data_IF_539581163903
#
_entry.id   IF_539581163903
#
_cell.length_a   1.000
_cell.length_b   1.000
_cell.length_c   1.000
_cell.angle_alpha   90.00
_cell.angle_beta   90.00
_cell.angle_gamma   90.00
#
_symmetry.space_group_name_H-M   'P 1'
#
loop_
_entity.id
_entity.type
_entity.pdbx_description
1 polymer ?
#
# COMPACT_ATOMS: atom_id res chain seq x y z
N UNK A 1 12.58 8.48 6.21
CA UNK A 1 13.93 9.08 6.65
C UNK A 1 13.27 9.35 8.31
N UNK A 2 14.66 9.56 8.80
CA UNK A 2 14.98 9.32 10.26
C UNK A 2 14.49 10.59 10.93
N UNK A 3 13.66 11.18 12.17
CA UNK A 3 13.43 12.33 12.27
C UNK A 3 14.64 13.18 13.09
N UNK A 4 14.61 14.33 12.21
CA UNK A 4 16.07 15.41 13.00
C UNK A 4 15.76 15.45 14.41
N UNK A 5 16.50 15.14 15.16
CA UNK A 5 16.63 15.51 16.51
C UNK A 5 16.34 17.04 16.69
N UNK A 6 15.71 17.98 17.30
CA UNK A 6 15.73 19.96 17.17
C UNK A 6 16.35 19.87 18.50
N UNK A 7 16.48 19.14 19.62
CA UNK A 7 17.13 18.75 20.63
C UNK A 7 18.64 19.34 21.16
N UNK A 8 19.26 18.68 19.78
CA UNK A 8 20.76 19.17 19.76
C UNK A 8 20.55 20.46 18.91
N UNK A 9 21.79 21.31 19.80
CA UNK A 9 21.75 23.06 19.53
C UNK A 9 22.97 22.95 18.14
N UNK A 10 23.28 22.03 17.62
CA UNK A 10 23.84 21.64 16.22
C UNK A 10 23.40 21.75 15.02
N UNK A 11 22.15 21.07 15.15
CA UNK A 11 20.69 21.36 14.38
C UNK A 11 20.07 22.20 14.60
N UNK A 12 19.79 23.10 15.78
CA UNK A 12 19.58 24.66 15.70
C UNK A 12 20.45 25.59 14.98
N UNK A 13 21.39 25.22 15.06
CA UNK A 13 22.67 26.06 14.11
C UNK A 13 22.27 25.78 12.46
N UNK A 14 22.54 25.26 12.15
CA UNK A 14 22.32 24.76 10.71
C UNK A 14 20.68 25.11 10.51
N UNK A 15 19.70 24.86 10.79
CA UNK A 15 18.58 25.00 10.64
C UNK A 15 18.48 27.03 10.51
N UNK A 16 19.05 27.51 11.80
CA UNK A 16 18.85 29.07 11.76
C UNK A 16 19.55 29.31 10.35
N UNK A 17 21.22 29.03 10.41
CA UNK A 17 21.73 29.69 9.42
C UNK A 17 21.15 29.04 7.65
N UNK A 18 20.08 28.21 7.31
CA UNK A 18 19.83 28.15 6.28
C UNK A 18 18.86 28.65 6.15
N UNK A 19 17.86 29.26 7.18
CA UNK A 19 17.20 30.39 7.82
C UNK A 19 17.46 31.75 6.54
N UNK A 20 18.71 32.40 7.69
CA UNK A 20 19.61 33.08 7.17
C UNK A 20 19.53 33.63 5.69
N UNK A 21 20.16 31.98 5.14
CA UNK A 21 20.67 31.82 3.32
C UNK A 21 19.11 32.19 2.80
N UNK A 22 18.33 31.67 2.85
CA UNK A 22 16.76 31.84 2.35
C UNK A 22 16.14 33.13 2.40
N UNK A 23 16.13 33.92 3.62
CA UNK A 23 15.69 34.74 4.28
C UNK A 23 16.35 36.24 3.07
N UNK A 24 18.05 35.72 3.09
CA UNK A 24 18.79 36.86 2.03
C UNK A 24 18.80 36.48 0.86
N UNK A 25 18.41 35.33 0.30
CA UNK A 25 17.64 35.31 -0.88
C UNK A 25 16.37 35.82 -1.30
N UNK A 26 15.51 35.59 -0.57
CA UNK A 26 14.26 36.86 -0.66
C UNK A 26 14.54 37.52 -0.45
N UNK A 27 14.72 38.27 0.25
CA UNK A 27 15.24 39.66 0.22
C UNK A 27 16.01 40.64 -1.31
N UNK A 28 17.32 39.59 -1.96
CA UNK A 28 17.88 40.06 -3.12
C UNK A 28 17.09 40.09 -4.01
N UNK A 29 15.50 38.60 -3.94
CA UNK A 29 15.03 38.27 -4.91
C UNK A 29 14.55 39.49 -5.57
N UNK A 30 13.82 40.03 -4.42
CA UNK A 30 12.40 40.83 -4.14
C UNK A 30 13.23 42.50 -3.99
N UNK A 31 14.51 43.06 -4.11
CA UNK A 31 14.90 43.61 -4.35
C UNK A 31 15.58 44.17 -5.98
N UNK A 32 16.17 42.78 -6.67
CA UNK A 32 16.21 42.36 -8.02
C UNK A 32 14.55 42.78 -8.76
N UNK A 33 13.77 42.35 -8.50
CA UNK A 33 12.70 42.58 -9.10
C UNK A 33 12.08 43.33 -8.71
N UNK A 34 12.26 44.28 -7.55
CA UNK A 34 11.42 45.35 -7.13
C UNK A 34 10.36 46.27 -8.13
N UNK A 35 10.93 47.13 -9.15
CA UNK A 35 10.57 47.70 -10.25
C UNK A 35 9.64 46.92 -10.84
N UNK A 36 9.58 45.35 -11.19
CA UNK A 36 7.93 44.72 -11.76
C UNK A 36 7.32 44.77 -10.48
N UNK A 37 7.12 44.56 -9.32
CA UNK A 37 6.61 44.83 -8.58
C UNK A 37 5.80 45.41 -8.18
N UNK A 38 6.32 46.87 -8.05
CA UNK A 38 5.92 48.16 -8.43
C UNK A 38 5.02 48.17 -9.19
N UNK A 39 5.64 48.47 -10.85
CA UNK A 39 4.60 48.33 -11.78
C UNK A 39 3.50 46.96 -11.84
N UNK A 40 3.58 46.23 -11.12
CA UNK A 40 2.44 45.19 -11.19
C UNK A 40 1.72 45.50 -10.04
N UNK A 41 1.63 46.07 -8.52
CA UNK A 41 1.07 47.04 -8.01
C UNK A 41 0.33 48.13 -8.37
N UNK A 42 0.76 48.81 -9.08
CA UNK A 42 0.06 50.02 -9.92
C UNK A 42 -0.99 49.55 -10.64
N UNK A 43 -2.40 49.81 -10.74
CA UNK A 43 -3.36 49.61 -11.45
C UNK A 43 -4.03 50.24 -12.73
N UNK A 44 -2.37 51.23 -13.03
CA UNK A 44 -2.17 51.75 -14.40
C UNK A 44 -1.60 50.92 -15.79
N UNK A 45 -1.00 49.58 -15.68
CA UNK A 45 -0.72 49.19 -16.18
C UNK A 45 -1.55 48.86 -17.42
N UNK A 46 -1.13 48.68 -18.74
CA UNK A 46 -1.66 48.32 -20.38
C UNK A 46 -2.65 47.54 -20.36
N UNK A 47 -3.71 46.90 -20.46
CA UNK A 47 -4.34 45.60 -20.31
C UNK A 47 -3.32 44.73 -21.31
N UNK A 48 -3.03 43.49 -20.77
CA UNK A 48 -2.06 42.85 -21.44
C UNK A 48 -3.10 41.97 -22.45
N UNK A 49 -4.45 42.61 -22.64
CA UNK A 49 -5.17 41.81 -23.52
C UNK A 49 -5.02 40.41 -23.88
N UNK A 50 -5.43 39.45 -22.93
CA UNK A 50 -4.95 38.12 -23.15
C UNK A 50 -6.40 37.59 -23.67
N UNK A 51 -6.26 36.46 -24.74
CA UNK A 51 -7.29 35.44 -25.09
C UNK A 51 -7.16 34.51 -24.62
N UNK A 52 -8.47 33.71 -24.49
CA UNK A 52 -8.27 32.19 -23.89
C UNK A 52 -7.42 31.50 -25.00
N UNK A 53 -6.98 31.90 -26.38
CA UNK A 53 -6.11 31.09 -27.37
C UNK A 53 -4.53 31.69 -26.45
N UNK A 54 -4.32 32.20 -25.96
CA UNK A 54 -2.50 32.91 -25.39
C UNK A 54 -2.71 31.99 -23.88
N UNK A 55 -3.85 31.64 -23.10
CA UNK A 55 -3.84 30.90 -22.11
C UNK A 55 -3.39 29.41 -22.34
N UNK A 56 -4.01 29.27 -23.37
CA UNK A 56 -4.00 28.00 -23.87
C UNK A 56 -2.97 27.36 -24.52
N UNK A 57 -2.20 28.40 -25.08
CA UNK A 57 -0.86 28.38 -25.89
C UNK A 57 -0.17 28.26 -24.70
N UNK A 58 0.28 29.32 -23.99
CA UNK A 58 1.16 29.37 -22.81
C UNK A 58 1.25 27.94 -22.05
N UNK A 59 -0.36 27.12 -21.66
CA UNK A 59 -0.13 25.91 -20.48
C UNK A 59 0.51 24.86 -21.63
N UNK A 60 0.14 24.78 -22.89
CA UNK A 60 0.69 24.13 -24.24
C UNK A 60 2.67 24.06 -24.10
N UNK A 61 2.79 25.25 -24.22
CA UNK A 61 4.19 25.84 -24.63
C UNK A 61 4.64 25.08 -22.92
N UNK A 62 4.50 25.29 -21.94
CA UNK A 62 4.61 25.24 -20.25
C UNK A 62 4.89 23.02 -20.72
N UNK A 63 3.71 22.61 -20.75
CA UNK A 63 3.94 21.23 -20.94
C UNK A 63 4.70 21.01 -22.35
N UNK A 64 5.10 21.57 -23.27
CA UNK A 64 6.41 20.91 -23.87
C UNK A 64 7.57 20.79 -23.55
N UNK A 65 7.79 21.89 -22.58
CA UNK A 65 8.99 21.62 -21.54
C UNK A 65 9.17 20.24 -20.52
N UNK A 66 8.57 19.95 -19.72
CA UNK A 66 8.08 18.81 -19.58
C UNK A 66 8.33 17.69 -20.24
N UNK A 67 7.41 17.66 -21.22
CA UNK A 67 7.70 16.29 -22.15
C UNK A 67 8.92 16.11 -22.74
N UNK A 68 9.66 17.43 -23.35
CA UNK A 68 10.86 17.11 -24.01
C UNK A 68 11.60 16.33 -22.57
N UNK A 69 11.79 16.98 -21.72
CA UNK A 69 12.76 16.81 -20.66
C UNK A 69 12.21 15.24 -20.45
N UNK A 70 11.03 15.04 -20.13
CA UNK A 70 10.47 13.73 -19.63
C UNK A 70 10.97 12.67 -20.71
N UNK A 71 10.96 13.20 -22.25
CA UNK A 71 11.44 12.73 -23.26
C UNK A 71 13.02 12.22 -23.38
N UNK A 72 14.21 13.12 -23.08
CA UNK A 72 14.94 12.94 -23.09
C UNK A 72 15.78 12.38 -21.75
N UNK A 73 15.36 12.54 -20.51
CA UNK A 73 15.44 11.04 -19.19
C UNK A 73 14.68 10.09 -19.55
N UNK A 74 13.65 9.80 -20.43
CA UNK A 74 13.43 8.34 -21.19
C UNK A 74 14.44 7.86 -21.39
N UNK A 75 15.09 8.77 -22.67
CA UNK A 75 16.41 8.41 -23.96
C UNK A 75 17.51 7.85 -22.62
N UNK A 76 17.56 8.60 -22.21
CA UNK A 76 18.89 8.39 -20.70
C UNK A 76 18.39 7.30 -20.27
N UNK A 77 17.03 6.66 -19.48
CA UNK A 77 16.85 5.51 -18.92
C UNK A 77 16.65 4.51 -19.64
N UNK A 78 15.89 4.54 -21.02
CA UNK A 78 16.17 3.78 -22.15
C UNK A 78 17.89 3.42 -22.38
N UNK A 79 18.12 2.21 -21.24
CA UNK A 79 19.52 1.44 -21.66
C UNK A 79 20.04 1.56 -22.71
N UNK A 80 20.94 1.67 -23.00
CA UNK A 80 21.32 2.11 -24.52
C UNK A 80 22.70 0.89 -24.82
N UNK A 81 23.48 0.13 -23.60
CA UNK A 81 24.67 -0.02 -22.81
C UNK A 81 24.03 -0.76 -21.72
N UNK A 82 24.27 -2.23 -21.43
CA UNK A 82 24.47 -2.96 -20.46
C UNK A 82 25.47 -1.94 -19.33
N UNK A 83 25.56 -2.19 -18.15
CA UNK A 83 26.53 -1.95 -17.79
C UNK A 83 27.17 -3.72 -17.19
N UNK A 84 28.40 -3.06 -17.55
CA UNK A 84 29.33 -4.58 -17.87
C UNK A 84 29.82 -5.06 -16.33
N UNK A 85 29.83 -4.09 -15.40
CA UNK A 85 30.82 -4.11 -14.38
C UNK A 85 29.59 -4.32 -12.87
N UNK A 86 28.30 -4.75 -13.07
CA UNK A 86 27.29 -5.19 -12.00
C UNK A 86 27.82 -6.68 -12.25
N UNK A 87 27.98 -6.79 -10.56
CA UNK A 87 28.80 -8.60 -11.27
C UNK A 87 27.49 -9.25 -11.14
N UNK A 88 26.45 -9.43 -10.80
CA UNK A 88 24.90 -9.56 -11.28
C UNK A 88 23.85 -8.51 -11.59
N UNK A 89 23.53 -8.31 -12.79
CA UNK A 89 22.66 -7.46 -12.81
C UNK A 89 21.43 -8.31 -12.84
N UNK A 90 20.31 -8.40 -11.86
CA UNK A 90 19.16 -9.43 -11.70
C UNK A 90 18.40 -8.73 -13.65
N UNK A 91 18.61 -10.05 -14.94
CA UNK A 91 18.16 -9.73 -15.59
C UNK A 91 16.68 -10.42 -15.21
N UNK A 92 15.85 -10.22 -16.35
CA UNK A 92 14.27 -10.84 -16.53
C UNK A 92 14.64 -12.38 -15.64
N UNK A 93 15.36 -13.19 -16.22
CA UNK A 93 15.42 -14.77 -15.70
C UNK A 93 15.54 -14.13 -14.62
N UNK A 94 16.69 -13.59 -13.86
CA UNK A 94 16.61 -13.63 -11.88
C UNK A 94 15.67 -12.91 -11.26
N UNK A 95 15.23 -11.89 -11.99
CA UNK A 95 14.18 -11.12 -11.28
C UNK A 95 12.56 -11.96 -11.00
N UNK A 96 12.87 -13.03 -11.75
CA UNK A 96 11.21 -13.81 -11.63
C UNK A 96 11.83 -14.59 -10.81
N UNK A 97 13.05 -15.28 -10.48
CA UNK A 97 13.41 -16.64 -9.34
C UNK A 97 13.37 -15.89 -8.17
N UNK A 98 13.76 -15.03 -7.43
CA UNK A 98 14.02 -14.00 -6.41
C UNK A 98 12.20 -13.55 -6.04
N UNK A 99 11.63 -13.52 -6.71
CA UNK A 99 9.81 -12.83 -6.39
C UNK A 99 9.15 -14.25 -6.74
N UNK A 100 9.74 -15.73 -6.77
CA UNK A 100 8.76 -16.45 -6.74
C UNK A 100 7.79 -16.85 -5.77
N UNK A 101 6.62 -17.60 -5.77
CA UNK A 101 5.87 -17.53 -4.63
C UNK A 101 6.24 -18.56 -3.71
N UNK A 102 6.97 -19.22 -3.88
CA UNK A 102 8.39 -20.00 -3.27
C UNK A 102 9.11 -19.37 -2.46
N UNK A 103 9.45 -18.36 -2.88
CA UNK A 103 10.35 -17.65 -2.50
C UNK A 103 9.66 -16.66 -1.23
N UNK A 104 9.39 -16.16 -1.53
CA UNK A 104 8.01 -15.14 -1.00
C UNK A 104 7.72 -16.01 0.34
N UNK A 105 7.01 -17.12 0.57
CA UNK A 105 7.04 -18.09 1.61
C UNK A 105 5.44 -18.03 1.62
N UNK A 106 4.54 -17.17 0.50
CA UNK A 106 3.20 -17.66 0.23
C UNK A 106 2.95 -19.27 -0.44
N UNK A 107 3.48 -20.13 -0.72
CA UNK A 107 3.27 -20.99 -0.88
C UNK A 107 4.43 -21.76 -0.62
N UNK A 108 3.81 -23.29 -0.22
CA UNK A 108 4.97 -24.62 -0.81
C UNK A 108 5.02 -25.74 -1.68
N UNK A 109 6.04 -25.74 -2.17
CA UNK A 109 5.94 -26.79 -3.27
C UNK A 109 5.37 -28.25 -3.07
N UNK A 110 5.31 -28.33 -1.66
CA UNK A 110 4.35 -30.01 -1.00
C UNK A 110 2.98 -29.46 -1.27
N UNK A 111 2.39 -28.08 -1.16
CA UNK A 111 0.82 -27.97 -1.80
C UNK A 111 0.72 -28.34 -2.96
N UNK A 112 1.94 -26.98 -3.84
CA UNK A 112 1.37 -27.07 -4.78
C UNK A 112 2.80 -27.83 -5.88
N UNK A 113 3.04 -28.81 -6.07
CA UNK A 113 3.77 -29.17 -7.24
C UNK A 113 3.73 -28.24 -8.46
N UNK A 114 3.22 -27.71 -9.05
CA UNK A 114 3.45 -26.69 -10.28
C UNK A 114 4.80 -25.41 -9.52
N UNK A 115 4.62 -25.10 -8.04
CA UNK A 115 5.50 -24.11 -8.03
C UNK A 115 6.64 -24.54 -8.13
N UNK A 116 7.19 -26.31 -8.23
CA UNK A 116 8.04 -26.38 -7.83
C UNK A 116 9.18 -26.86 -9.13
N UNK A 117 9.51 -25.33 -10.03
CA UNK A 117 9.63 -25.15 -11.29
C UNK A 117 11.63 -24.94 -11.46
N UNK A 118 11.87 -25.93 -12.54
CA UNK A 118 13.49 -25.61 -12.66
C UNK A 118 13.52 -24.23 -13.42
N UNK A 119 14.84 -23.53 -12.82
CA UNK A 119 14.73 -22.27 -13.09
C UNK A 119 14.43 -21.52 -14.82
N UNK A 120 15.03 -22.57 -15.53
CA UNK A 120 14.99 -22.32 -16.71
C UNK A 120 13.55 -21.76 -17.15
N UNK A 121 12.56 -22.46 -16.44
CA UNK A 121 11.23 -22.09 -17.39
C UNK A 121 11.00 -20.40 -16.86
N UNK A 122 10.80 -20.05 -17.86
CA UNK A 122 10.53 -18.75 -18.14
C UNK A 122 8.34 -18.73 -17.83
N UNK A 123 7.59 -19.79 -17.92
CA UNK A 123 6.15 -19.72 -17.73
C UNK A 123 5.84 -18.44 -16.11
N UNK A 124 4.77 -18.24 -16.74
CA UNK A 124 4.65 -17.28 -15.53
C UNK A 124 3.81 -18.03 -14.16
N UNK A 125 4.00 -17.54 -13.30
CA UNK A 125 3.54 -18.24 -11.60
C UNK A 125 1.76 -18.43 -11.95
N UNK A 126 1.44 -19.87 -10.99
CA UNK A 126 -0.09 -19.90 -11.55
C UNK A 126 -0.54 -18.89 -10.30
N UNK A 127 -1.86 -18.19 -11.26
CA UNK A 127 -2.48 -17.08 -10.20
C UNK A 127 -3.21 -17.98 -8.82
N UNK A 128 -3.84 -19.17 -9.57
CA UNK A 128 -4.84 -19.45 -8.23
C UNK A 128 -4.28 -20.98 -7.92
N UNK A 129 -4.71 -21.40 -6.53
CA UNK A 129 -4.03 -22.07 -5.50
C UNK A 129 -5.20 -23.61 -6.05
N UNK A 130 -3.98 -25.08 -6.05
CA UNK A 130 -4.75 -26.10 -6.55
C UNK A 130 -6.47 -26.09 -6.34
N UNK A 131 -7.27 -27.00 -6.85
CA UNK A 131 -8.58 -27.17 -6.66
C UNK A 131 -9.06 -28.48 -5.69
N UNK A 132 -9.28 -28.24 -4.66
CA UNK A 132 -9.54 -29.91 -3.97
C UNK A 132 -10.13 -30.93 -5.18
N UNK A 133 -9.72 -32.40 -4.17
CA UNK A 133 -10.24 -33.45 -6.03
C UNK A 133 -11.51 -33.41 -5.35
N UNK A 134 -12.37 -33.44 -4.14
CA UNK A 134 -13.92 -33.48 -3.98
C UNK A 134 -14.43 -32.40 -4.93
N UNK A 135 -14.15 -31.24 -4.69
CA UNK A 135 -14.58 -29.75 -5.38
C UNK A 135 -14.70 -29.74 -6.99
N UNK A 136 -13.43 -30.74 -7.41
CA UNK A 136 -13.17 -30.74 -8.98
C UNK A 136 -13.89 -31.46 -9.54
N UNK A 137 -14.58 -32.61 -8.59
CA UNK A 137 -15.57 -34.06 -9.37
C UNK A 137 -16.80 -33.36 -9.29
N UNK A 138 -16.88 -32.05 -8.47
CA UNK A 138 -18.74 -31.68 -8.80
C UNK A 138 -18.49 -30.81 -10.12
N UNK A 139 -17.31 -30.21 -10.59
CA UNK A 139 -17.00 -29.54 -12.07
C UNK A 139 -17.94 -30.25 -13.04
N UNK A 140 -17.20 -31.54 -13.52
CA UNK A 140 -17.13 -33.32 -14.55
C UNK A 140 -18.42 -33.64 -14.34
N UNK A 141 -19.40 -33.16 -13.26
CA UNK A 141 -20.87 -33.74 -13.15
C UNK A 141 -21.33 -33.12 -14.57
N UNK A 142 -21.72 -33.97 -15.48
CA UNK A 142 -22.96 -33.76 -16.56
C UNK A 142 -24.06 -33.05 -15.99
N UNK A 143 -24.97 -32.24 -17.13
CA UNK A 143 -26.22 -31.83 -17.23
C UNK A 143 -27.39 -33.09 -16.70
N UNK A 144 -28.04 -33.26 -16.06
CA UNK A 144 -28.98 -31.68 -15.06
C UNK A 144 -28.28 -31.68 -14.14
N UNK A 145 -27.47 -31.93 -13.51
CA UNK A 145 -26.89 -31.65 -12.12
C UNK A 145 -26.34 -30.37 -12.21
N UNK A 146 -26.33 -29.63 -12.56
CA UNK A 146 -25.48 -28.09 -12.77
C UNK A 146 -24.08 -28.15 -12.58
N UNK A 147 -23.17 -29.23 -12.82
CA UNK A 147 -22.40 -29.14 -11.93
C UNK A 147 -21.19 -27.75 -11.73
N UNK A 148 -21.03 -27.29 -13.15
CA UNK A 148 -20.04 -26.05 -13.28
C UNK A 148 -20.89 -24.85 -12.17
N UNK A 149 -22.49 -24.40 -12.12
CA UNK A 149 -23.24 -23.84 -11.50
C UNK A 149 -22.45 -24.55 -9.60
N UNK A 150 -22.69 -25.20 -9.66
CA UNK A 150 -22.74 -25.78 -7.98
C UNK A 150 -21.40 -25.79 -8.01
N UNK A 151 -20.26 -26.17 -8.75
CA UNK A 151 -18.90 -25.93 -8.47
C UNK A 151 -18.66 -24.15 -7.79
N UNK A 152 -19.12 -23.31 -8.85
CA UNK A 152 -19.14 -22.11 -8.90
C UNK A 152 -19.59 -21.58 -7.78
N UNK A 153 -20.99 -22.14 -7.08
CA UNK A 153 -21.58 -21.49 -5.75
C UNK A 153 -20.49 -22.12 -4.55
N UNK A 154 -20.05 -23.70 -4.39
CA UNK A 154 -18.71 -24.03 -3.66
C UNK A 154 -17.61 -23.45 -3.18
N UNK A 155 -17.19 -22.97 -4.34
CA UNK A 155 -16.10 -22.32 -4.66
C UNK A 155 -15.95 -20.99 -4.63
N UNK A 156 -17.01 -19.71 -4.76
CA UNK A 156 -17.23 -18.97 -3.70
C UNK A 156 -17.30 -18.33 -2.35
N UNK A 157 -17.96 -19.81 -1.99
CA UNK A 157 -17.82 -19.36 -0.37
C UNK A 157 -16.23 -19.67 0.62
N UNK A 158 -15.63 -20.47 -0.76
CA UNK A 158 -13.79 -20.26 0.39
C UNK A 158 -13.58 -19.11 -0.01
N UNK A 159 -12.48 -18.60 0.98
CA UNK A 159 -12.02 -17.51 1.32
C UNK A 159 -11.02 -16.93 0.14
N UNK A 160 -10.49 -15.65 -0.17
CA UNK A 160 -10.04 -15.89 -1.46
C UNK A 160 -8.19 -15.94 -0.86
N UNK A 161 -8.14 -15.96 0.06
CA UNK A 161 -6.95 -16.50 0.33
C UNK A 161 -6.40 -17.99 0.13
N UNK A 162 -7.76 -18.14 0.55
CA UNK A 162 -7.58 -20.03 0.10
C UNK A 162 -7.36 -20.24 -0.99
N UNK A 163 -7.74 -19.78 -2.17
CA UNK A 163 -8.24 -19.46 -3.36
C UNK A 163 -7.02 -19.39 -4.54
N UNK A 164 -6.10 -18.11 -3.55
CA UNK A 164 -5.39 -17.41 -4.86
C UNK A 164 -4.16 -17.17 -3.66
N UNK A 165 -2.70 -17.61 -4.58
CA UNK A 165 -1.44 -17.14 -3.74
C UNK A 165 -1.65 -15.71 -3.73
N UNK A 166 -1.78 -14.50 -4.12
CA UNK A 166 -1.54 -13.64 -4.08
C UNK A 166 -3.45 -12.15 -4.09
N UNK A 167 -3.19 -11.43 -3.58
CA UNK A 167 -4.55 -10.47 -3.99
C UNK A 167 -3.98 -9.79 -4.80
N UNK A 168 -4.88 -10.43 -6.20
CA UNK A 168 -4.99 -9.62 -7.27
C UNK A 168 -6.05 -8.65 -7.48
N UNK A 169 -6.82 -8.25 -6.77
CA UNK A 169 -7.40 -6.82 -6.61
C UNK A 169 -7.49 -6.06 -5.28
N UNK A 170 -7.04 -4.82 -5.15
CA UNK A 170 -6.75 -3.96 -4.46
C UNK A 170 -8.14 -3.71 -3.31
N UNK A 171 -9.22 -4.40 -3.93
CA UNK A 171 -10.01 -4.28 -2.42
C UNK A 171 -10.28 -5.84 -1.89
N UNK A 172 -9.17 -6.52 -2.07
CA UNK A 172 -8.52 -7.59 -0.98
C UNK A 172 -7.52 -7.47 -0.42
N UNK A 173 -6.86 -5.84 -0.66
CA UNK A 173 -5.82 -5.63 0.13
C UNK A 173 -6.68 -5.51 1.85
N UNK A 174 -7.53 -4.73 2.11
CA UNK A 174 -8.38 -5.08 2.80
C UNK A 174 -8.94 -6.44 3.46
N UNK A 175 -8.56 -6.99 4.44
CA UNK A 175 -8.92 -7.99 4.50
C UNK A 175 -8.16 -9.49 4.71
N UNK A 176 -6.86 -9.13 3.73
CA UNK A 176 -5.87 -10.32 3.30
C UNK A 176 -5.57 -10.68 4.43
N UNK A 177 -5.52 -11.56 4.60
CA UNK A 177 -4.96 -12.50 5.77
C UNK A 177 -5.00 -12.02 7.49
N UNK A 178 -6.04 -11.66 7.94
CA UNK A 178 -7.00 -11.63 8.47
C UNK A 178 -6.98 -12.41 10.06
N UNK A 179 -6.52 -13.16 9.64
CA UNK A 179 -6.24 -14.85 10.75
C UNK A 179 -4.82 -14.22 11.30
N UNK A 180 -3.87 -13.49 10.42
CA UNK A 180 -2.79 -13.48 11.23
C UNK A 180 -2.24 -11.77 11.79
N UNK A 181 -3.50 -11.35 10.99
CA UNK A 181 -3.66 -9.93 12.53
C UNK A 181 -4.09 -10.27 13.59
N UNK A 182 -3.00 -10.65 14.22
CA UNK A 182 -3.64 -10.81 15.96
C UNK A 182 -4.37 -9.47 16.17
N UNK A 183 -5.73 -9.53 16.52
CA UNK A 183 -7.07 -8.82 17.21
C UNK A 183 -5.73 -8.42 18.56
N UNK A 184 -5.12 -6.95 18.54
CA UNK A 184 -4.58 -6.71 20.08
C UNK A 184 -5.58 -6.66 20.59
N UNK A 185 -6.06 -7.40 21.80
CA UNK A 185 -6.36 -7.27 22.80
C UNK A 185 -7.00 -5.99 22.94
N UNK A 186 -8.55 -5.72 23.68
CA UNK A 186 -8.60 -4.76 24.24
C UNK A 186 -7.86 -3.61 24.98
N UNK A 187 -7.52 -2.83 24.74
CA UNK A 187 -6.96 -2.11 25.59
C UNK A 187 -7.32 -1.64 26.99
N UNK A 188 -6.17 -2.31 28.10
CA UNK A 188 -6.39 -2.55 29.39
C UNK A 188 -6.73 -1.39 29.74
N UNK A 189 -6.92 0.05 29.42
CA UNK A 189 -7.33 1.13 29.46
C UNK A 189 -7.44 2.13 27.91
N UNK A 190 -8.13 1.46 27.57
CA UNK A 190 -9.08 2.37 26.09
C UNK A 190 -9.78 2.91 26.38
N UNK A 191 -10.16 4.24 26.24
CA UNK A 191 -11.41 5.28 26.27
C UNK A 191 -12.49 4.63 25.99
N UNK A 192 -12.74 3.66 24.91
CA UNK A 192 -13.96 2.60 25.09
C UNK A 192 -14.19 2.46 26.09
N UNK A 193 -13.32 1.75 26.62
CA UNK A 193 -13.74 1.07 28.06
C UNK A 193 -15.02 1.57 29.04
N UNK A 194 -14.39 3.16 28.88
CA UNK A 194 -15.20 4.37 29.74
C UNK A 194 -16.12 4.18 29.05
N UNK A 195 -16.75 4.39 28.07
CA UNK A 195 -18.09 4.69 27.11
C UNK A 195 -19.02 3.65 27.43
N UNK A 196 -18.56 2.55 27.40
CA UNK A 196 -18.96 1.11 27.45
C UNK A 196 -19.53 1.04 28.94
N UNK A 197 -18.73 1.27 30.00
CA UNK A 197 -19.30 1.12 31.59
C UNK A 197 -20.19 2.32 32.05
N UNK A 198 -20.25 3.68 31.33
CA UNK A 198 -21.23 4.89 31.10
C UNK A 198 -22.15 4.03 30.64
N UNK A 199 -22.36 3.51 29.11
CA UNK A 199 -23.53 2.80 28.91
C UNK A 199 -24.07 1.75 29.51
N UNK A 200 -23.48 1.09 30.02
CA UNK A 200 -23.84 -0.43 30.64
C UNK A 200 -24.71 0.06 31.44
N UNK A 201 -23.64 1.34 32.72
CA UNK A 201 -24.33 1.71 33.73
C UNK A 201 -25.69 2.68 33.29
N UNK A 202 -25.93 2.77 32.89
CA UNK A 202 -27.41 4.71 32.66
C UNK A 202 -28.80 3.85 33.06
N UNK A 203 -28.59 2.19 33.43
CA UNK A 203 -29.95 1.67 33.95
C UNK A 203 -30.26 1.33 35.10
N UNK A 204 -29.49 2.10 36.99
CA UNK A 204 -29.67 1.50 37.63
C UNK A 204 -28.84 0.44 37.72
N UNK A 205 -28.83 0.39 39.46
CA UNK A 205 -28.01 -0.75 39.96
C UNK A 205 -28.54 -2.09 40.03
N UNK A 206 -29.51 -2.27 38.74
CA UNK A 206 -30.06 -3.67 39.08
C UNK A 206 -29.07 -4.58 38.06
N UNK A 207 -29.06 -5.96 38.77
CA UNK A 207 -27.80 -6.83 38.27
C UNK A 207 -28.24 -7.39 37.17
N UNK A 208 -27.38 -7.31 36.03
CA UNK A 208 -27.78 -7.62 34.55
C UNK A 208 -28.96 -9.85 34.77
N UNK A 209 -29.90 -9.59 34.50
CA UNK A 209 -30.47 -10.96 34.38
C UNK A 209 -29.26 -12.05 33.28
N UNK A 210 -29.47 -13.57 33.79
CA UNK A 210 -28.53 -14.39 33.89
C UNK A 210 -28.32 -14.66 32.47
N UNK A 211 -29.31 -14.55 31.70
CA UNK A 211 -29.10 -14.51 30.15
C UNK A 211 -27.94 -13.58 29.44
N UNK A 212 -28.26 -12.49 30.07
CA UNK A 212 -27.10 -11.71 29.40
C UNK A 212 -25.47 -11.63 29.87
N UNK A 213 -25.31 -12.67 30.67
CA UNK A 213 -23.72 -13.29 30.91
C UNK A 213 -23.35 -13.79 29.96
N UNK A 214 -22.05 -13.04 29.38
CA UNK A 214 -21.02 -13.54 28.09
C UNK A 214 -20.67 -14.90 28.79
N UNK A 215 -20.51 -16.12 27.98
CA UNK A 215 -19.94 -17.16 28.48
C UNK A 215 -18.78 -17.09 28.69
N UNK A 216 -18.12 -17.12 30.00
CA UNK A 216 -16.62 -17.35 30.46
C UNK A 216 -15.73 -17.70 29.37
N UNK A 217 -14.92 -16.59 28.71
CA UNK A 217 -14.11 -17.38 27.84
C UNK A 217 -13.35 -17.97 28.63
N UNK A 218 -13.19 -18.63 29.51
CA UNK A 218 -11.81 -19.68 30.02
C UNK A 218 -10.55 -19.77 29.30
N UNK A 219 -10.12 -18.33 30.00
CA UNK A 219 -9.07 -18.17 29.34
C UNK A 219 -7.39 -19.65 29.85
N UNK A 220 -7.56 -20.76 29.04
CA UNK A 220 -6.23 -21.56 29.14
C UNK A 220 -5.34 -21.60 29.54
N UNK A 221 -4.94 -20.15 29.52
CA UNK A 221 -3.43 -19.70 30.04
C UNK A 221 -2.62 -20.39 30.73
N UNK A 222 -3.65 -20.18 31.99
CA UNK A 222 -2.91 -20.16 33.60
C UNK A 222 -3.53 -21.45 34.26
N UNK A 223 -3.15 -22.66 33.66
CA UNK A 223 -2.78 -23.89 34.61
C UNK A 223 -1.56 -24.96 33.80
N UNK A 224 -0.34 -23.83 33.92
CA UNK A 224 1.02 -25.57 33.43
C UNK A 224 1.99 -24.96 34.55
N UNK A 225 1.46 -24.27 36.34
CA UNK A 225 2.61 -24.20 37.16
C UNK A 225 1.94 -24.74 38.16
N UNK A 226 1.94 -25.55 38.48
CA UNK A 226 2.00 -26.28 40.03
C UNK A 226 2.21 -27.79 40.07
N UNK A 227 3.01 -28.69 40.65
CA UNK A 227 3.25 -29.93 41.11
C UNK A 227 2.99 -30.56 40.37
#
# INVERSE_FOLDING_TARGET
>A
MPLLDITRPEIILVLNEAYDKEKRLRSYWVSKNSEKIQEAATLTREPTNYYEQDVMKHAMIAGMATITRDHKIYTCNKRKVPLRDAKSIPGIETLRHEHSIINLGVGTAKEDPRLARPDTDSSPDPVMRPVDAKTKKIFFKPKPHFGREKYLHKRAKILPENKYYLPECTSWEYGWRLKDSKMLGKPLHGRNCILQKTLEGRVGPTRNPDHYRTPMVVDQTVRLVMI
#
